data_IF_356092231578
#
_entry.id   IF_356092231578
#
_cell.length_a   1.000
_cell.length_b   1.000
_cell.length_c   1.000
_cell.angle_alpha   90.00
_cell.angle_beta   90.00
_cell.angle_gamma   90.00
#
_symmetry.space_group_name_H-M   'P 1'
#
loop_
_entity.id
_entity.type
_entity.pdbx_description
1 polymer ?
#
# COMPACT_ATOMS: atom_id res chain seq x y z
N UNK A 1 -65.19 10.02 -4.85
CA UNK A 1 -64.83 11.24 -4.12
C UNK A 1 -63.18 10.96 -4.19
N UNK A 2 -62.19 12.17 -5.10
CA UNK A 2 -61.19 12.40 -5.40
C UNK A 2 -60.82 13.15 -4.05
N UNK A 3 -59.47 12.36 -3.43
CA UNK A 3 -58.75 13.28 -2.61
C UNK A 3 -56.85 13.51 -3.28
N UNK A 4 -57.28 14.31 -3.57
CA UNK A 4 -55.82 15.38 -3.78
C UNK A 4 -55.02 15.08 -2.79
N UNK A 5 -53.37 14.20 -3.16
CA UNK A 5 -52.65 14.55 -2.22
C UNK A 5 -51.71 15.59 -2.85
N UNK A 6 -51.80 16.46 -2.12
CA UNK A 6 -50.45 18.03 -2.02
C UNK A 6 -49.05 17.31 -2.30
N UNK A 7 -48.10 17.40 -3.35
CA UNK A 7 -46.49 17.34 -3.23
C UNK A 7 -46.40 18.04 -2.40
N UNK A 8 -45.95 17.40 -1.65
CA UNK A 8 -44.16 18.51 -0.60
C UNK A 8 -43.17 18.94 -1.13
N UNK A 9 -43.49 20.37 -2.00
CA UNK A 9 -42.05 21.01 -2.05
C UNK A 9 -41.13 20.96 -0.94
N UNK A 10 -39.77 19.77 -1.11
CA UNK A 10 -39.07 19.63 -1.12
C UNK A 10 -38.26 21.53 -0.49
N UNK A 11 -37.95 22.20 0.24
CA UNK A 11 -37.29 22.85 0.37
C UNK A 11 -35.74 22.59 0.10
N UNK A 12 -35.13 22.98 -0.89
CA UNK A 12 -33.82 22.63 -1.13
C UNK A 12 -32.68 23.61 -0.15
N UNK A 13 -32.61 22.88 0.85
CA UNK A 13 -31.27 23.64 1.58
C UNK A 13 -30.22 23.63 0.83
N UNK A 14 -29.82 25.07 0.38
CA UNK A 14 -29.07 25.52 -0.11
C UNK A 14 -27.52 25.16 0.80
N UNK A 15 -26.66 24.22 0.14
CA UNK A 15 -25.36 24.39 0.39
C UNK A 15 -24.44 25.87 0.84
N UNK A 16 -24.54 25.80 2.24
CA UNK A 16 -24.12 27.53 2.85
C UNK A 16 -22.08 26.52 2.01
N UNK A 17 -21.85 27.49 0.70
CA UNK A 17 -20.62 27.71 0.59
C UNK A 17 -19.74 27.82 1.23
N UNK A 18 -19.15 27.19 1.92
CA UNK A 18 -17.92 28.20 2.99
C UNK A 18 -17.21 28.62 1.92
N UNK A 19 -17.17 30.01 1.97
CA UNK A 19 -16.10 31.23 1.38
C UNK A 19 -14.80 30.70 2.43
N UNK A 20 -14.11 29.80 1.52
CA UNK A 20 -12.80 29.94 1.87
C UNK A 20 -12.30 31.38 2.36
N UNK A 21 -11.85 31.33 3.52
CA UNK A 21 -11.38 32.34 3.93
C UNK A 21 -10.15 33.04 3.32
N UNK A 22 -9.84 34.30 2.52
CA UNK A 22 -8.66 34.52 1.39
C UNK A 22 -7.68 34.11 2.62
N UNK A 23 -6.87 33.04 2.70
CA UNK A 23 -5.76 33.07 3.36
C UNK A 23 -4.42 34.24 2.81
N UNK A 24 -4.29 35.01 3.48
CA UNK A 24 -3.28 35.77 3.27
C UNK A 24 -1.84 34.94 2.58
N UNK A 25 -1.73 35.44 1.74
CA UNK A 25 -0.33 34.35 0.16
C UNK A 25 0.59 34.75 1.58
N UNK A 26 1.13 33.35 1.33
CA UNK A 26 2.54 32.95 2.22
C UNK A 26 3.61 33.80 1.70
N UNK A 27 4.34 34.02 2.46
CA UNK A 27 5.64 34.99 2.07
C UNK A 27 6.42 34.23 1.20
N UNK A 28 6.91 34.85 0.22
CA UNK A 28 7.89 34.27 -0.72
C UNK A 28 8.97 34.67 0.03
N UNK A 29 10.03 33.27 0.51
CA UNK A 29 11.07 33.90 0.70
C UNK A 29 12.61 33.41 -0.15
N UNK A 30 13.28 34.28 -1.05
CA UNK A 30 14.66 33.61 -1.83
C UNK A 30 15.90 34.00 -0.95
N UNK A 31 16.87 32.89 -1.11
CA UNK A 31 18.05 32.76 -1.22
C UNK A 31 18.68 32.82 -2.27
N UNK A 32 20.13 33.86 -2.62
CA UNK A 32 20.88 33.50 -3.38
C UNK A 32 22.41 33.80 -3.40
N UNK A 33 23.13 33.22 -3.48
CA UNK A 33 24.34 33.90 -3.58
C UNK A 33 24.57 35.34 -4.09
N UNK A 34 24.21 36.23 -4.93
CA UNK A 34 23.72 37.14 -5.31
C UNK A 34 22.37 37.51 -5.88
N UNK A 35 21.86 38.90 -5.09
CA UNK A 35 20.87 38.98 -6.00
C UNK A 35 20.30 40.78 -6.04
N UNK A 36 19.52 41.05 -7.31
CA UNK A 36 19.44 42.28 -7.06
C UNK A 36 17.99 42.88 -7.36
N UNK A 37 17.49 43.86 -6.63
CA UNK A 37 16.12 44.24 -6.78
C UNK A 37 15.49 45.66 -6.56
N UNK A 38 14.79 45.87 -7.53
CA UNK A 38 14.39 47.23 -7.80
C UNK A 38 13.04 47.55 -7.39
N UNK A 39 13.23 48.52 -6.10
CA UNK A 39 11.59 48.30 -5.86
C UNK A 39 10.73 49.20 -6.44
N UNK A 40 11.52 50.16 -7.50
CA UNK A 40 10.27 50.84 -8.06
C UNK A 40 9.55 50.03 -9.22
N UNK A 41 10.18 49.52 -9.87
CA UNK A 41 9.77 47.84 -10.92
C UNK A 41 8.54 46.83 -9.95
N UNK A 42 9.95 46.28 -8.90
CA UNK A 42 9.60 45.15 -8.27
C UNK A 42 10.47 43.69 -8.87
N UNK A 43 11.45 44.42 -10.08
CA UNK A 43 12.03 43.46 -10.63
C UNK A 43 13.05 42.75 -9.50
N UNK A 44 13.50 41.59 -10.14
CA UNK A 44 15.00 40.58 -9.22
C UNK A 44 15.47 40.01 -10.60
N UNK A 45 16.72 40.06 -9.82
CA UNK A 45 17.33 39.24 -10.77
C UNK A 45 18.36 38.79 -9.60
N UNK A 46 18.47 37.34 -9.48
CA UNK A 46 19.22 36.29 -8.45
C UNK A 46 19.74 35.15 -9.42
N UNK A 47 21.50 35.17 -8.52
CA UNK A 47 22.52 34.07 -8.88
C UNK A 47 22.91 33.15 -7.82
N UNK A 48 23.19 32.34 -8.51
CA UNK A 48 24.16 31.28 -7.08
C UNK A 48 23.27 30.89 -6.31
N UNK A 49 23.16 29.52 -6.68
CA UNK A 49 22.32 28.93 -5.47
C UNK A 49 21.01 29.43 -4.92
N UNK A 50 20.47 29.28 -5.99
CA UNK A 50 18.81 30.47 -5.64
C UNK A 50 17.55 29.46 -5.55
N UNK A 51 17.76 29.30 -4.03
CA UNK A 51 16.60 29.11 -3.46
C UNK A 51 15.47 29.96 -3.39
N UNK A 52 14.05 29.34 -3.86
CA UNK A 52 12.76 30.00 -3.95
C UNK A 52 11.97 28.69 -2.88
N UNK A 53 11.40 29.63 -1.35
CA UNK A 53 10.21 28.78 -0.77
C UNK A 53 9.02 29.21 -0.64
N UNK A 54 7.75 28.81 -1.20
CA UNK A 54 6.29 29.38 -0.34
C UNK A 54 6.23 28.45 -0.06
N UNK A 55 5.70 28.29 1.28
CA UNK A 55 4.98 27.21 2.09
C UNK A 55 6.00 25.99 1.92
N UNK A 56 5.58 24.79 1.44
CA UNK A 56 5.96 23.27 1.14
C UNK A 56 6.53 23.02 0.06
N UNK A 57 6.23 24.07 -1.13
CA UNK A 57 6.86 23.97 -2.33
C UNK A 57 8.63 25.05 -2.35
N UNK A 58 9.47 24.37 -3.37
CA UNK A 58 10.63 24.87 -3.11
C UNK A 58 11.45 24.82 -4.65
N UNK A 59 11.54 25.94 -4.82
CA UNK A 59 12.10 25.93 -6.13
C UNK A 59 13.94 25.95 -5.75
N UNK A 60 14.56 24.93 -6.26
CA UNK A 60 15.95 25.33 -6.70
C UNK A 60 16.69 25.57 -8.20
N UNK A 61 17.63 26.33 -8.39
CA UNK A 61 18.22 26.90 -9.66
C UNK A 61 19.59 27.20 -9.01
N UNK A 62 19.87 27.58 -10.55
CA UNK A 62 20.97 28.10 -10.62
C UNK A 62 20.93 29.63 -10.70
N UNK A 63 19.87 30.28 -11.61
CA UNK A 63 19.69 31.70 -11.91
C UNK A 63 18.15 31.94 -11.99
N UNK A 64 17.68 32.98 -11.14
CA UNK A 64 16.06 32.75 -11.34
C UNK A 64 15.58 34.98 -11.90
N UNK A 65 15.04 35.06 -12.65
CA UNK A 65 14.85 36.58 -12.56
C UNK A 65 13.16 36.46 -12.62
N UNK A 66 12.65 37.74 -12.15
CA UNK A 66 11.55 38.18 -12.31
C UNK A 66 10.71 39.45 -11.42
N UNK A 67 9.58 39.23 -10.97
CA UNK A 67 8.71 41.26 -10.58
C UNK A 67 7.93 40.12 -9.48
N UNK A 68 8.60 40.82 -8.65
CA UNK A 68 7.62 40.70 -6.99
C UNK A 68 6.62 41.16 -6.82
N UNK A 69 6.05 42.00 -7.66
CA UNK A 69 4.81 42.81 -7.59
C UNK A 69 3.60 42.25 -9.07
N UNK A 70 3.99 41.36 -9.69
CA UNK A 70 3.39 40.63 -10.82
C UNK A 70 3.21 39.55 -10.31
N UNK A 71 4.35 38.88 -9.39
CA UNK A 71 4.29 37.52 -9.26
C UNK A 71 5.09 36.72 -10.23
N UNK A 72 5.82 36.79 -11.08
CA UNK A 72 6.17 36.19 -12.46
C UNK A 72 7.70 35.58 -12.06
N UNK A 73 8.39 34.64 -12.27
CA UNK A 73 9.43 33.73 -11.97
C UNK A 73 9.47 33.36 -13.48
N UNK A 74 11.07 33.54 -13.99
CA UNK A 74 11.16 33.06 -14.99
C UNK A 74 12.70 32.14 -14.58
N UNK A 75 12.90 30.34 -14.75
CA UNK A 75 13.75 30.04 -14.65
C UNK A 75 14.38 29.59 -16.39
N UNK A 76 15.12 30.49 -17.19
CA UNK A 76 15.18 30.26 -18.38
C UNK A 76 16.55 29.11 -18.10
N UNK A 77 17.12 29.19 -17.72
CA UNK A 77 18.15 27.27 -17.15
C UNK A 77 17.83 26.55 -16.58
N UNK A 78 16.62 26.58 -16.52
CA UNK A 78 15.84 25.24 -15.59
C UNK A 78 16.32 25.53 -14.61
N UNK A 79 15.22 24.65 -13.68
CA UNK A 79 15.23 24.38 -12.05
C UNK A 79 14.26 23.25 -11.73
N UNK A 80 14.60 23.29 -10.28
CA UNK A 80 13.69 22.08 -9.70
C UNK A 80 12.83 22.22 -8.91
N UNK A 81 11.74 22.06 -9.34
CA UNK A 81 10.53 22.31 -8.07
C UNK A 81 10.54 20.56 -6.94
N UNK A 82 10.78 21.17 -5.80
CA UNK A 82 10.43 20.19 -4.74
C UNK A 82 8.99 19.90 -3.97
N UNK A 83 8.17 19.64 -3.56
CA UNK A 83 7.43 19.32 -2.53
C UNK A 83 7.70 18.27 -2.05
N UNK A 84 6.81 17.93 -0.74
CA UNK A 84 6.65 16.69 0.13
C UNK A 84 7.02 15.36 -0.76
N UNK A 85 6.31 15.07 -1.67
CA UNK A 85 5.70 13.89 -2.28
C UNK A 85 6.85 14.03 -4.14
N UNK A 86 6.90 14.99 -4.25
CA UNK A 86 7.00 15.39 -6.09
C UNK A 86 8.19 16.17 -6.17
N UNK A 87 9.21 16.20 -6.63
CA UNK A 87 10.71 16.33 -7.33
C UNK A 87 10.39 16.42 -8.70
N UNK A 88 10.47 17.59 -9.28
CA UNK A 88 9.94 18.31 -10.83
C UNK A 88 11.12 18.87 -11.43
N UNK A 89 12.00 18.79 -12.19
CA UNK A 89 12.90 19.15 -13.30
C UNK A 89 12.07 19.75 -14.26
N UNK A 90 12.49 21.10 -14.73
CA UNK A 90 12.58 21.66 -15.68
C UNK A 90 13.43 22.06 -16.58
N UNK A 91 13.83 22.13 -17.75
CA UNK A 91 15.35 23.06 -18.64
C UNK A 91 14.43 24.54 -18.95
N UNK A 92 13.60 24.64 -18.75
CA UNK A 92 12.85 26.05 -18.71
C UNK A 92 11.62 26.10 -18.23
N UNK A 93 11.47 27.34 -17.09
CA UNK A 93 10.07 27.72 -16.49
C UNK A 93 10.01 28.64 -16.08
N UNK A 94 8.55 28.94 -16.57
CA UNK A 94 7.82 30.28 -16.35
C UNK A 94 6.98 29.93 -15.27
N UNK A 95 6.74 30.71 -14.48
CA UNK A 95 5.58 30.70 -13.42
C UNK A 95 5.13 31.62 -12.62
N UNK A 96 3.82 31.94 -12.55
CA UNK A 96 3.30 33.08 -11.56
C UNK A 96 2.69 32.78 -10.25
N UNK A 97 3.37 32.82 -9.40
CA UNK A 97 2.65 32.69 -7.79
C UNK A 97 1.29 33.54 -7.89
N UNK A 98 1.11 34.68 -8.21
CA UNK A 98 -0.37 35.54 -7.93
C UNK A 98 -1.44 34.92 -8.56
N UNK A 99 -1.38 34.26 -9.74
CA UNK A 99 -2.27 33.94 -10.96
C UNK A 99 -2.36 32.49 -10.58
N UNK A 100 -1.49 31.52 -10.00
CA UNK A 100 -1.10 30.12 -10.49
C UNK A 100 -0.53 29.52 -11.32
N UNK A 101 -0.20 30.11 -12.50
CA UNK A 101 -0.34 29.39 -13.40
C UNK A 101 1.45 29.61 -14.11
N UNK A 102 1.86 28.64 -15.25
CA UNK A 102 2.74 28.66 -15.79
C UNK A 102 3.07 27.83 -16.68
N UNK A 103 3.87 27.33 -17.26
CA UNK A 103 4.75 26.91 -18.12
C UNK A 103 5.65 26.38 -17.76
N UNK A 104 6.25 25.04 -17.95
CA UNK A 104 7.39 24.39 -17.97
C UNK A 104 7.88 23.05 -19.51
N UNK A 105 9.29 23.47 -19.54
CA UNK A 105 9.40 22.91 -21.18
C UNK A 105 10.93 21.59 -20.54
N UNK A 106 10.84 20.59 -21.10
CA UNK A 106 11.53 19.29 -20.73
C UNK A 106 11.55 19.07 -19.60
N UNK A 107 10.28 18.23 -18.83
CA UNK A 107 9.88 17.64 -17.96
C UNK A 107 10.21 16.69 -17.52
N UNK A 108 10.91 16.58 -16.78
CA UNK A 108 11.60 15.09 -16.48
C UNK A 108 11.40 14.95 -14.55
N UNK A 109 10.72 14.26 -14.15
CA UNK A 109 9.96 14.11 -12.34
C UNK A 109 9.65 12.83 -12.05
N UNK A 110 9.90 12.78 -10.60
CA UNK A 110 9.09 11.80 -9.83
C UNK A 110 8.54 12.48 -8.64
N UNK A 111 7.20 11.87 -8.63
CA UNK A 111 5.91 11.33 -7.38
C UNK A 111 5.93 10.69 -6.83
N UNK A 112 5.43 10.50 -6.05
CA UNK A 112 5.85 9.60 -4.44
C UNK A 112 6.15 8.24 -5.41
N UNK A 113 5.46 7.35 -6.03
CA UNK A 113 5.64 6.27 -7.20
C UNK A 113 6.01 6.55 -8.25
N UNK A 114 5.89 7.27 -9.35
CA UNK A 114 5.83 7.19 -10.66
C UNK A 114 7.29 8.21 -11.09
N UNK A 115 7.72 7.86 -11.70
CA UNK A 115 8.45 8.65 -12.66
C UNK A 115 7.81 9.19 -14.11
N UNK A 116 7.76 10.27 -14.76
CA UNK A 116 7.44 10.91 -15.10
C UNK A 116 8.56 12.14 -16.91
N UNK A 117 8.09 11.78 -17.53
CA UNK A 117 8.86 12.88 -18.78
C UNK A 117 7.74 13.55 -19.38
N UNK A 118 7.95 14.62 -19.69
CA UNK A 118 6.98 15.50 -21.17
C UNK A 118 8.20 16.28 -21.55
N UNK A 119 7.90 16.76 -22.77
CA UNK A 119 8.30 17.77 -23.43
C UNK A 119 7.89 19.20 -23.26
N UNK A 120 6.06 19.08 -22.51
CA UNK A 120 5.93 20.20 -22.56
C UNK A 120 4.29 20.19 -21.42
N UNK A 121 4.41 21.02 -20.33
CA UNK A 121 3.22 21.23 -19.31
C UNK A 121 2.50 22.79 -19.11
N UNK A 122 1.23 22.56 -18.89
CA UNK A 122 0.63 23.91 -18.74
C UNK A 122 0.34 23.81 -17.58
N UNK A 123 0.59 24.39 -16.54
CA UNK A 123 -0.25 24.82 -14.84
C UNK A 123 -1.19 25.77 -14.87
N UNK A 124 -2.10 25.61 -14.56
CA UNK A 124 -3.44 26.05 -14.30
C UNK A 124 -4.06 25.71 -11.99
N UNK A 125 -4.19 27.40 -11.99
CA UNK A 125 -4.73 26.90 -10.54
C UNK A 125 -5.47 25.91 -10.54
N UNK A 126 -6.00 25.01 -11.47
CA UNK A 126 -7.10 23.67 -10.75
C UNK A 126 -6.30 22.22 -11.35
N UNK A 127 -5.48 22.10 -12.36
CA UNK A 127 -4.99 21.32 -12.98
C UNK A 127 -3.66 21.61 -13.26
N UNK A 128 -2.80 20.45 -14.29
CA UNK A 128 -1.54 20.56 -14.87
C UNK A 128 -1.79 20.07 -16.08
N UNK A 129 -1.79 20.17 -17.20
CA UNK A 129 -1.93 19.75 -18.80
C UNK A 129 -0.96 19.55 -19.20
N UNK A 130 -0.63 18.27 -20.09
CA UNK A 130 0.72 17.88 -20.61
C UNK A 130 -0.55 17.97 -22.03
N UNK A 131 0.04 18.38 -22.65
CA UNK A 131 -0.70 18.21 -24.59
C UNK A 131 0.21 18.19 -25.55
N UNK A 132 1.24 17.93 -25.44
CA UNK A 132 2.21 17.33 -26.37
C UNK A 132 2.95 15.56 -26.19
N UNK A 133 2.17 15.08 -25.42
CA UNK A 133 2.60 14.31 -25.47
C UNK A 133 3.04 13.93 -23.78
N UNK A 134 3.34 12.67 -23.19
CA UNK A 134 3.87 12.69 -22.50
C UNK A 134 4.10 10.63 -21.51
N UNK A 135 4.86 10.78 -20.79
CA UNK A 135 5.21 9.45 -20.48
C UNK A 135 5.52 9.02 -18.61
N UNK A 136 4.88 7.83 -18.57
CA UNK A 136 5.06 7.72 -16.91
C UNK A 136 5.21 6.17 -16.92
N UNK A 137 6.11 5.97 -15.81
CA UNK A 137 6.52 4.54 -15.31
C UNK A 137 6.91 4.41 -13.45
N UNK A 138 6.32 3.17 -13.23
CA UNK A 138 6.99 3.00 -11.79
C UNK A 138 8.67 2.10 -11.75
N UNK A 139 9.13 2.01 -12.75
CA UNK A 139 10.10 1.64 -12.80
C UNK A 139 11.28 2.65 -12.28
N UNK A 140 12.44 2.18 -11.52
CA UNK A 140 13.75 3.41 -11.67
C UNK A 140 14.95 3.14 -12.60
N UNK A 141 14.49 2.06 -12.90
CA UNK A 141 15.71 2.20 -14.55
C UNK A 141 16.40 2.90 -14.94
N UNK A 142 17.25 3.26 -14.96
CA UNK A 142 17.56 4.05 -16.50
C UNK A 142 19.07 3.81 -16.78
N UNK A 143 19.07 2.41 -16.99
CA UNK A 143 19.99 1.44 -17.68
C UNK A 143 19.28 0.21 -19.04
N UNK A 144 18.11 0.26 -18.59
CA UNK A 144 17.29 -0.69 -19.31
C UNK A 144 15.51 -0.05 -19.56
N UNK A 145 15.40 -0.42 -20.88
CA UNK A 145 13.77 0.17 -20.85
C UNK A 145 12.79 -0.21 -19.65
N UNK A 146 11.64 0.50 -18.98
CA UNK A 146 10.54 0.04 -18.31
C UNK A 146 10.17 -1.13 -18.38
N UNK A 147 10.29 -2.00 -17.20
CA UNK A 147 9.34 -3.07 -17.30
C UNK A 147 7.93 -2.55 -18.05
N UNK A 148 7.52 -1.71 -17.50
CA UNK A 148 5.82 -1.30 -17.79
C UNK A 148 6.06 0.73 -17.65
N UNK A 149 5.86 0.55 -18.89
CA UNK A 149 5.71 2.20 -19.68
C UNK A 149 4.46 2.51 -20.02
N UNK A 150 3.75 3.91 -19.78
CA UNK A 150 2.49 3.93 -20.03
C UNK A 150 2.99 5.81 -21.04
N UNK A 151 2.53 5.75 -22.38
CA UNK A 151 2.61 6.69 -22.83
C UNK A 151 1.17 7.41 -23.10
N UNK A 152 0.92 8.51 -23.08
CA UNK A 152 -0.38 9.32 -23.49
C UNK A 152 -0.15 10.40 -24.36
N UNK A 153 -0.41 10.81 -25.57
CA UNK A 153 -1.10 11.96 -25.97
C UNK A 153 -1.29 13.30 -25.28
N UNK A 154 -2.27 13.04 -24.18
CA UNK A 154 -2.60 14.09 -23.63
C UNK A 154 -2.72 13.68 -22.26
N UNK A 155 -2.42 14.41 -21.03
CA UNK A 155 -2.54 13.94 -19.81
C UNK A 155 -3.22 15.25 -18.69
N UNK A 156 -4.58 15.31 -18.38
CA UNK A 156 -5.36 16.64 -17.46
C UNK A 156 -4.55 15.97 -16.05
N UNK A 157 -3.93 16.49 -15.32
CA UNK A 157 -3.64 16.29 -14.05
C UNK A 157 -4.46 17.03 -13.11
N UNK A 158 -5.21 17.19 -12.23
CA UNK A 158 -6.03 17.37 -11.03
C UNK A 158 -5.51 17.08 -10.04
N UNK A 159 -4.65 17.88 -9.27
CA UNK A 159 -3.73 17.09 -7.92
C UNK A 159 -4.59 16.76 -6.88
N UNK A 160 -4.49 15.52 -6.36
CA UNK A 160 -5.38 15.10 -4.64
C UNK A 160 -6.65 14.42 -5.39
N UNK A 161 -6.81 14.20 -6.89
CA UNK A 161 -8.48 14.08 -7.08
C UNK A 161 -8.06 12.95 -8.58
N UNK A 162 -7.91 13.08 -9.72
CA UNK A 162 -7.72 12.63 -10.83
C UNK A 162 -7.02 13.11 -11.62
N UNK A 163 -6.48 11.76 -12.20
CA UNK A 163 -5.76 11.80 -13.52
C UNK A 163 -6.15 11.47 -14.87
N UNK A 164 -6.59 12.43 -15.86
CA UNK A 164 -7.28 11.87 -17.14
C UNK A 164 -5.83 11.62 -18.24
N UNK A 165 -5.86 10.76 -18.75
CA UNK A 165 -4.63 10.41 -19.84
C UNK A 165 -5.42 10.09 -21.33
N UNK A 166 -5.24 10.48 -22.38
CA UNK A 166 -5.48 10.13 -23.33
C UNK A 166 -5.16 9.78 -24.46
N UNK A 167 -5.30 8.40 -25.73
CA UNK A 167 -4.72 8.46 -26.55
C UNK A 167 -3.30 7.73 -25.55
N UNK A 168 -3.99 6.49 -24.97
CA UNK A 168 -3.15 5.86 -23.92
C UNK A 168 -2.17 4.25 -24.47
N UNK A 169 -0.99 4.65 -24.52
CA UNK A 169 -0.56 3.09 -24.91
C UNK A 169 0.46 2.58 -23.61
N UNK A 170 0.28 1.12 -23.49
CA UNK A 170 1.33 0.76 -22.50
C UNK A 170 2.13 -0.45 -23.16
N UNK A 171 3.50 -0.43 -22.50
CA UNK A 171 4.49 -1.04 -23.45
C UNK A 171 5.28 -1.71 -22.06
N UNK A 172 5.38 -2.78 -22.09
CA UNK A 172 6.25 -3.80 -21.38
C UNK A 172 7.84 -4.16 -22.11
N UNK A 173 8.47 -3.83 -21.40
CA UNK A 173 9.95 -3.88 -21.53
C UNK A 173 10.14 -3.34 -23.18
N UNK A 174 9.84 -2.20 -23.34
CA UNK A 174 9.63 -1.67 -25.01
C UNK A 174 8.59 -2.23 -26.29
N UNK A 175 7.94 -3.67 -25.52
CA UNK A 175 7.12 -3.66 -26.48
C UNK A 175 5.81 -3.23 -26.27
N UNK A 176 4.60 -2.81 -27.09
CA UNK A 176 3.48 -2.42 -26.68
C UNK A 176 2.78 -3.74 -27.22
N UNK A 177 1.48 -3.42 -25.97
CA UNK A 177 0.65 -4.76 -25.14
C UNK A 177 -0.69 -4.22 -25.33
N UNK A 178 -1.02 -2.79 -25.20
CA UNK A 178 -1.96 -2.50 -25.06
C UNK A 178 -2.01 -1.13 -25.44
N UNK A 179 -3.67 -0.46 -25.62
CA UNK A 179 -3.57 0.45 -26.12
C UNK A 179 -5.46 0.82 -25.25
N UNK A 180 -5.76 2.40 -25.35
CA UNK A 180 -6.74 2.45 -25.06
C UNK A 180 -6.94 4.25 -25.14
N UNK A 181 -8.53 4.41 -25.13
CA UNK A 181 -8.74 5.90 -25.85
C UNK A 181 -8.33 6.98 -24.78
N UNK A 182 -8.78 6.16 -23.28
CA UNK A 182 -8.55 7.23 -22.33
C UNK A 182 -9.04 6.37 -21.37
N UNK A 183 -8.12 6.68 -20.41
CA UNK A 183 -7.77 6.15 -18.98
C UNK A 183 -7.93 7.28 -17.65
N UNK A 184 -8.74 6.96 -17.04
CA UNK A 184 -8.79 7.79 -15.58
C UNK A 184 -8.47 7.23 -14.59
N UNK A 185 -7.40 7.66 -13.71
CA UNK A 185 -7.14 7.73 -12.38
C UNK A 185 -6.83 8.44 -11.56
N UNK A 186 -7.59 7.85 -10.32
CA UNK A 186 -7.84 8.84 -8.90
C UNK A 186 -7.03 8.65 -8.16
N UNK A 187 -6.25 10.10 -7.90
CA UNK A 187 -5.37 10.73 -7.01
C UNK A 187 -5.64 10.90 -5.55
N UNK A 188 -4.96 10.86 -4.71
CA UNK A 188 -5.06 11.29 -3.29
C UNK A 188 -5.71 10.39 -2.33
N UNK A 189 -6.32 11.04 -1.45
CA UNK A 189 -7.13 9.68 -0.56
C UNK A 189 -8.23 8.67 -0.83
N UNK A 190 -8.80 8.94 -2.29
CA UNK A 190 -9.37 7.95 -2.80
C UNK A 190 -9.04 6.73 -2.92
N UNK A 191 -7.82 6.39 -2.96
CA UNK A 191 -6.30 4.99 -3.55
C UNK A 191 -6.76 5.02 -5.04
N UNK A 192 -5.37 4.09 -5.61
CA UNK A 192 -5.08 3.92 -6.80
C UNK A 192 -6.10 2.59 -7.12
N UNK A 193 -6.68 2.55 -8.18
CA UNK A 193 -7.20 1.17 -8.53
C UNK A 193 -5.59 0.33 -8.87
N UNK A 194 -5.72 -0.80 -8.85
CA UNK A 194 -4.50 -1.75 -8.71
C UNK A 194 -5.14 -3.20 -9.79
N UNK A 195 -4.03 -3.49 -10.19
CA UNK A 195 -4.80 -4.45 -11.28
C UNK A 195 -2.71 -5.30 -11.40
N UNK A 196 -2.76 -6.34 -10.58
CA UNK A 196 -1.46 -7.13 -10.33
C UNK A 196 -1.48 -8.69 -10.59
N UNK A 197 -0.81 -8.96 -11.48
CA UNK A 197 -0.97 -10.53 -12.12
C UNK A 197 0.22 -11.27 -10.97
N UNK A 198 -0.08 -12.54 -11.22
CA UNK A 198 1.09 -13.13 -10.05
C UNK A 198 1.37 -14.35 -10.42
N UNK A 199 2.35 -15.04 -10.29
CA UNK A 199 2.07 -16.20 -11.20
C UNK A 199 3.31 -17.28 -9.82
N UNK A 200 3.25 -18.17 -9.97
CA UNK A 200 4.14 -18.96 -9.15
C UNK A 200 4.01 -20.24 -8.76
N UNK A 201 4.65 -20.95 -7.91
CA UNK A 201 4.17 -22.47 -8.05
C UNK A 201 4.23 -22.58 -5.94
N UNK A 202 3.22 -23.35 -5.84
CA UNK A 202 2.35 -23.18 -4.64
C UNK A 202 2.17 -24.80 -4.00
N UNK A 203 3.65 -25.57 -4.22
CA UNK A 203 3.75 -26.64 -3.52
C UNK A 203 2.79 -27.64 -4.24
N UNK A 204 3.14 -28.91 -3.94
CA UNK A 204 2.26 -30.07 -4.44
C UNK A 204 0.96 -30.47 -4.72
N UNK A 205 0.40 -29.82 -3.77
CA UNK A 205 -1.20 -29.98 -3.74
C UNK A 205 -2.17 -28.54 -4.33
N UNK A 206 -1.19 -27.56 -4.27
CA UNK A 206 -1.74 -26.39 -5.42
C UNK A 206 -0.86 -26.57 -6.59
N UNK A 207 0.47 -26.79 -6.94
CA UNK A 207 0.66 -26.47 -8.51
C UNK A 207 1.18 -25.46 -8.47
N UNK A 208 1.48 -24.95 -9.81
CA UNK A 208 1.55 -23.91 -10.64
C UNK A 208 -0.02 -23.16 -10.85
N UNK A 209 0.46 -21.83 -9.98
CA UNK A 209 -0.82 -21.11 -10.40
C UNK A 209 -0.68 -19.63 -11.08
N UNK A 210 -1.56 -18.82 -11.51
CA UNK A 210 -1.97 -17.51 -12.05
C UNK A 210 -3.00 -16.56 -11.35
N UNK A 211 -2.69 -15.94 -10.43
CA UNK A 211 -3.61 -15.11 -10.19
C UNK A 211 -3.67 -13.59 -10.56
N UNK A 212 -5.11 -12.84 -10.77
CA UNK A 212 -4.84 -11.29 -11.03
C UNK A 212 -5.62 -10.97 -9.68
N UNK A 213 -5.11 -10.28 -8.95
CA UNK A 213 -5.46 -9.49 -7.83
C UNK A 213 -5.70 -8.43 -8.65
N UNK A 214 -7.40 -7.43 -8.34
CA UNK A 214 -7.69 -6.22 -8.99
C UNK A 214 -8.09 -5.72 -7.82
N UNK A 215 -7.41 -4.30 -7.05
CA UNK A 215 -8.60 -3.32 -6.28
C UNK A 215 -8.93 -2.07 -6.73
N UNK A 216 -10.41 -1.86 -7.17
CA UNK A 216 -11.39 -0.59 -7.71
C UNK A 216 -11.59 0.15 -6.37
N UNK A 217 -11.15 1.42 -6.55
CA UNK A 217 -11.61 2.16 -6.23
C UNK A 217 -13.25 2.51 -5.98
N UNK A 218 -14.04 2.06 -5.02
CA UNK A 218 -15.86 2.48 -4.91
C UNK A 218 -15.51 4.06 -4.51
N UNK A 219 -14.62 4.79 -3.59
CA UNK A 219 -14.92 6.23 -3.03
C UNK A 219 -13.53 6.51 -1.89
N UNK A 220 -13.46 7.17 -1.02
CA UNK A 220 -12.16 7.74 -0.49
C UNK A 220 -12.21 6.75 0.69
N UNK A 221 -12.98 5.76 0.85
CA UNK A 221 -12.21 5.00 1.92
C UNK A 221 -13.10 3.37 1.72
N UNK A 222 -13.65 3.17 0.23
CA UNK A 222 -14.54 2.06 0.21
C UNK A 222 -13.83 1.47 -1.09
N UNK A 223 -13.13 0.30 -1.07
CA UNK A 223 -12.45 -0.24 -2.15
C UNK A 223 -13.42 -1.64 -2.76
N UNK A 224 -13.41 -2.47 -3.40
CA UNK A 224 -13.57 -3.25 -4.06
C UNK A 224 -12.75 -3.96 -4.37
N UNK A 225 -12.43 -5.25 -4.00
CA UNK A 225 -11.07 -5.98 -4.75
C UNK A 225 -11.44 -7.49 -4.75
N UNK A 226 -10.79 -7.96 -5.68
CA UNK A 226 -11.14 -9.20 -6.59
C UNK A 226 -9.85 -10.28 -6.59
N UNK A 227 -9.60 -11.24 -6.05
CA UNK A 227 -8.26 -12.25 -5.74
C UNK A 227 -9.49 -13.14 -6.98
N UNK A 228 -8.55 -13.37 -8.41
CA UNK A 228 -8.94 -14.59 -8.97
C UNK A 228 -7.49 -15.32 -9.23
N UNK A 229 -7.66 -16.46 -8.98
CA UNK A 229 -6.53 -17.02 -9.17
C UNK A 229 -7.07 -18.56 -9.47
N UNK A 230 -6.43 -19.03 -10.22
CA UNK A 230 -6.23 -20.50 -10.69
C UNK A 230 -5.09 -21.31 -10.52
N UNK A 231 -5.03 -22.53 -9.74
CA UNK A 231 -4.01 -23.46 -9.42
C UNK A 231 -4.21 -24.63 -10.81
N UNK A 232 -3.06 -24.97 -10.77
CA UNK A 232 -2.87 -26.48 -11.76
C UNK A 232 -3.40 -27.45 -11.49
N UNK A 233 -3.32 -27.51 -10.13
CA UNK A 233 -4.37 -28.76 -9.26
C UNK A 233 -5.33 -28.41 -8.30
N UNK A 234 -5.47 -27.40 -7.95
CA UNK A 234 -6.59 -27.35 -6.40
C UNK A 234 -7.63 -26.31 -7.73
N UNK A 235 -7.54 -25.78 -8.97
CA UNK A 235 -8.32 -25.32 -9.78
C UNK A 235 -8.69 -23.62 -9.51
N UNK A 236 -9.56 -23.19 -10.07
CA UNK A 236 -10.42 -22.22 -9.90
C UNK A 236 -10.83 -21.62 -8.02
N UNK A 237 -10.26 -20.89 -7.44
CA UNK A 237 -10.33 -20.45 -6.33
C UNK A 237 -10.32 -18.81 -6.45
N UNK A 238 -11.52 -18.03 -6.67
CA UNK A 238 -11.60 -16.68 -6.72
C UNK A 238 -11.82 -16.54 -5.47
N UNK A 239 -11.80 -15.09 -5.14
CA UNK A 239 -12.14 -14.13 -4.16
C UNK A 239 -12.81 -12.45 -4.30
N UNK A 240 -13.53 -12.58 -3.57
CA UNK A 240 -14.49 -11.23 -3.96
C UNK A 240 -14.26 -10.40 -2.89
N UNK A 241 -14.19 -8.93 -2.56
CA UNK A 241 -15.26 -8.72 -1.32
C UNK A 241 -14.81 -6.74 -1.22
N UNK A 242 -15.50 -5.90 -0.83
CA UNK A 242 -15.24 -4.75 -0.02
C UNK A 242 -14.59 -4.76 0.81
N UNK A 243 -14.06 -3.87 1.08
CA UNK A 243 -13.17 -3.06 2.00
C UNK A 243 -13.63 -1.66 2.31
N UNK A 244 -14.14 -1.40 3.64
CA UNK A 244 -14.88 0.21 3.94
C UNK A 244 -13.88 -0.11 5.15
N UNK A 245 -12.44 1.48 5.36
CA UNK A 245 -11.52 1.53 5.57
C UNK A 245 -11.98 2.55 6.84
N UNK A 246 -12.58 3.30 8.11
CA UNK A 246 -12.28 4.40 8.76
C UNK A 246 -11.53 4.39 9.45
N UNK A 247 -11.47 5.88 10.39
CA UNK A 247 -9.86 5.86 11.35
C UNK A 247 -10.01 4.71 12.57
N UNK A 248 -11.11 4.42 12.76
CA UNK A 248 -11.07 3.67 13.72
C UNK A 248 -11.21 2.28 13.63
N UNK A 249 -11.56 1.39 12.43
CA UNK A 249 -12.14 -0.18 11.95
C UNK A 249 -12.32 0.29 10.43
N UNK A 250 -12.52 -0.91 10.57
CA UNK A 250 -12.23 -1.56 9.00
C UNK A 250 -13.77 -2.23 8.64
N UNK A 251 -14.53 -2.27 7.64
CA UNK A 251 -15.41 -3.51 7.84
C UNK A 251 -14.87 -4.07 6.16
N UNK A 252 -14.83 -5.27 6.16
CA UNK A 252 -14.66 -6.27 4.99
C UNK A 252 -16.13 -7.27 4.86
N UNK A 253 -16.26 -7.20 3.85
CA UNK A 253 -17.38 -7.82 3.38
C UNK A 253 -16.21 -9.25 2.18
N UNK A 254 -16.44 -10.44 1.89
CA UNK A 254 -15.74 -11.10 1.46
C UNK A 254 -16.67 -12.29 0.84
N UNK A 255 -16.70 -12.96 -0.24
CA UNK A 255 -17.01 -14.53 -0.70
C UNK A 255 -16.26 -14.79 -1.60
N UNK A 256 -15.68 -16.20 -1.27
CA UNK A 256 -14.50 -16.70 -2.14
C UNK A 256 -14.02 -17.85 -1.23
N UNK A 257 -12.93 -17.82 -2.29
CA UNK A 257 -12.15 -19.45 -1.31
C UNK A 257 -10.92 -18.55 -0.86
N UNK A 258 -10.35 -18.89 0.50
CA UNK A 258 -9.05 -18.76 0.79
C UNK A 258 -8.52 -20.50 1.70
N UNK A 259 -7.58 -19.87 1.51
CA UNK A 259 -6.36 -21.09 2.18
C UNK A 259 -5.61 -20.85 2.88
N UNK A 260 -5.14 -21.32 4.38
CA UNK A 260 -4.48 -21.86 5.48
C UNK A 260 -3.78 -23.02 5.26
N UNK A 261 -2.87 -23.42 5.55
CA UNK A 261 -2.37 -24.92 5.52
C UNK A 261 -2.49 -25.65 4.89
N UNK A 262 -2.48 -25.43 3.58
CA UNK A 262 -2.94 -26.60 2.70
C UNK A 262 -4.96 -27.00 2.61
N UNK A 263 -5.50 -26.69 3.61
CA UNK A 263 -6.92 -26.61 3.68
C UNK A 263 -7.34 -25.11 2.52
N UNK A 264 -8.17 -25.38 2.19
CA UNK A 264 -9.14 -24.44 1.34
C UNK A 264 -10.73 -24.52 1.92
N UNK A 265 -11.23 -23.13 2.36
CA UNK A 265 -12.22 -22.98 2.81
C UNK A 265 -13.34 -21.91 2.00
N UNK A 266 -14.23 -22.30 1.33
CA UNK A 266 -15.25 -21.27 0.78
C UNK A 266 -16.08 -20.88 1.68
N UNK A 267 -15.52 -19.28 2.09
CA UNK A 267 -17.01 -17.98 2.60
C UNK A 267 -17.21 -17.79 1.80
N UNK A 268 -18.35 -18.00 2.27
CA UNK A 268 -19.68 -17.12 2.10
C UNK A 268 -20.38 -16.18 2.46
N UNK A 269 -20.61 -15.28 1.84
CA UNK A 269 -21.34 -14.12 2.50
C UNK A 269 -20.31 -13.81 4.44
N UNK A 270 -19.46 -13.85 4.24
CA UNK A 270 -18.48 -13.49 5.40
C UNK A 270 -18.42 -11.73 5.00
N UNK A 271 -18.63 -11.55 6.69
CA UNK A 271 -18.47 -9.96 6.98
C UNK A 271 -17.58 -9.65 8.27
N UNK A 272 -16.69 -8.64 8.64
CA UNK A 272 -15.69 -8.82 9.20
C UNK A 272 -15.89 -7.49 9.92
N UNK A 273 -15.60 -7.14 11.28
CA UNK A 273 -15.29 -5.47 11.51
C UNK A 273 -14.09 -5.54 12.68
N UNK A 274 -13.37 -5.26 11.93
CA UNK A 274 -12.09 -4.75 12.76
C UNK A 274 -11.75 -3.61 13.56
N UNK A 275 -11.78 -3.65 14.61
CA UNK A 275 -10.99 -2.22 15.45
C UNK A 275 -9.69 -2.09 15.20
N UNK A 276 -9.32 -1.31 14.71
CA UNK A 276 -7.70 -1.10 15.04
C UNK A 276 -7.70 -0.50 16.28
N UNK A 277 -6.00 -0.99 16.29
CA UNK A 277 -5.07 -0.55 17.81
C UNK A 277 -5.04 0.84 18.02
N UNK A 278 -5.46 1.01 19.44
CA UNK A 278 -5.65 2.29 19.92
C UNK A 278 -5.31 1.95 21.47
N UNK A 279 -4.80 3.13 21.99
CA UNK A 279 -4.41 3.83 23.24
C UNK A 279 -5.52 3.25 24.14
N UNK A 280 -4.56 2.23 25.14
CA UNK A 280 -6.11 2.54 25.98
C UNK A 280 -6.26 3.12 27.32
N UNK A 281 -4.82 3.98 27.62
CA UNK A 281 -4.78 4.68 28.39
C UNK A 281 -3.90 6.13 27.93
N UNK A 282 -3.83 7.07 27.52
CA UNK A 282 -2.78 8.29 26.77
C UNK A 282 -1.74 8.17 27.93
N UNK A 283 -1.57 7.43 28.89
CA UNK A 283 0.03 7.57 29.60
C UNK A 283 0.35 6.23 29.61
N UNK A 284 -0.29 5.22 29.14
CA UNK A 284 -0.01 3.97 29.43
C UNK A 284 0.53 3.41 28.06
N UNK A 285 1.88 2.56 28.15
CA UNK A 285 2.44 2.00 27.08
C UNK A 285 1.15 0.90 26.37
N UNK A 286 -0.17 0.68 26.46
CA UNK A 286 -0.76 -0.29 25.93
C UNK A 286 -1.79 0.37 24.89
N UNK A 287 -1.88 -0.80 24.03
CA UNK A 287 -2.96 -0.68 22.84
C UNK A 287 -4.03 -1.65 23.03
N UNK A 288 -4.81 -1.66 22.41
CA UNK A 288 -5.88 -2.77 22.15
C UNK A 288 -6.30 -2.73 21.12
N UNK A 289 -7.06 -3.61 20.22
CA UNK A 289 -7.51 -4.01 19.26
C UNK A 289 -8.41 -5.07 19.42
N UNK A 290 -9.40 -5.38 18.73
CA UNK A 290 -10.39 -6.09 18.39
C UNK A 290 -10.86 -6.42 16.91
N UNK A 291 -12.19 -7.81 17.28
CA UNK A 291 -12.55 -8.11 15.78
C UNK A 291 -13.85 -8.87 16.07
N UNK A 292 -14.31 -8.90 14.85
CA UNK A 292 -16.27 -9.61 14.90
C UNK A 292 -15.65 -10.18 13.63
N UNK A 293 -15.85 -11.49 12.95
CA UNK A 293 -15.86 -11.97 11.47
C UNK A 293 -17.76 -13.31 12.10
N UNK A 294 -18.19 -13.15 10.64
CA UNK A 294 -19.28 -13.89 10.56
C UNK A 294 -19.81 -14.51 9.18
N UNK A 295 -19.96 -15.53 9.26
CA UNK A 295 -19.83 -16.28 7.21
C UNK A 295 -20.37 -17.58 7.09
N UNK A 296 -20.84 -17.93 6.56
CA UNK A 296 -20.81 -19.25 5.94
C UNK A 296 -19.42 -19.97 5.60
N UNK A 297 -19.02 -20.54 6.38
CA UNK A 297 -18.04 -21.41 5.91
C UNK A 297 -18.23 -23.24 5.42
N UNK A 298 -17.12 -23.68 4.86
CA UNK A 298 -17.45 -24.83 3.98
C UNK A 298 -16.26 -25.40 3.37
N UNK A 299 -15.26 -26.30 4.27
CA UNK A 299 -14.42 -26.97 4.13
C UNK A 299 -14.08 -27.66 2.82
N UNK A 300 -13.39 -27.27 1.66
CA UNK A 300 -13.30 -27.90 0.06
C UNK A 300 -13.92 -29.59 0.26
N UNK A 301 -12.77 -30.28 1.30
CA UNK A 301 -12.98 -31.29 1.10
C UNK A 301 -14.47 -32.17 1.93
N UNK A 302 -14.90 -31.07 2.69
CA UNK A 302 -16.17 -31.98 3.55
C UNK A 302 -17.01 -31.13 3.01
N UNK A 303 -18.86 -31.89 3.20
CA UNK A 303 -20.04 -31.00 2.58
C UNK A 303 -20.16 -30.30 3.87
N UNK A 304 -19.83 -30.65 5.16
CA UNK A 304 -20.31 -29.71 6.33
C UNK A 304 -19.81 -28.07 6.06
N UNK A 305 -21.39 -27.51 6.24
CA UNK A 305 -21.46 -26.23 6.20
C UNK A 305 -22.01 -25.86 7.43
N UNK A 306 -21.13 -24.68 8.11
CA UNK A 306 -21.56 -24.18 9.49
C UNK A 306 -20.92 -22.65 9.50
N UNK A 307 -22.20 -21.79 9.84
CA UNK A 307 -22.65 -20.75 10.32
C UNK A 307 -21.31 -20.37 11.27
N UNK A 308 -19.54 -19.88 10.72
CA UNK A 308 -18.64 -19.39 11.46
C UNK A 308 -18.56 -17.76 12.36
N UNK A 309 -18.45 -18.04 13.27
CA UNK A 309 -18.25 -16.69 13.85
C UNK A 309 -17.41 -16.38 14.76
N UNK A 310 -16.41 -16.13 14.40
CA UNK A 310 -15.15 -16.05 15.22
C UNK A 310 -14.90 -14.21 15.85
N UNK A 311 -15.00 -14.10 16.84
CA UNK A 311 -14.22 -12.48 17.77
C UNK A 311 -13.08 -13.07 18.88
N UNK A 312 -12.28 -11.76 18.46
CA UNK A 312 -11.08 -11.93 19.13
C UNK A 312 -10.26 -10.43 20.22
N UNK A 313 -9.71 -10.14 20.95
CA UNK A 313 -9.52 -9.05 21.56
C UNK A 313 -7.76 -9.01 22.09
N UNK A 314 -7.35 -8.13 21.37
CA UNK A 314 -5.69 -8.32 21.16
C UNK A 314 -5.27 -7.22 22.51
N UNK A 315 -4.57 -7.35 23.79
CA UNK A 315 -3.87 -6.17 24.48
C UNK A 315 -1.87 -6.18 23.95
N UNK A 316 -1.63 -5.22 23.38
CA UNK A 316 -0.18 -5.43 22.81
C UNK A 316 0.57 -4.08 23.87
N UNK A 317 1.57 -4.29 24.59
CA UNK A 317 2.58 -3.29 24.76
C UNK A 317 3.13 -2.59 23.66
N UNK A 318 3.74 -0.72 23.99
CA UNK A 318 4.43 -0.68 22.87
C UNK A 318 5.72 -1.47 22.78
N UNK A 319 6.40 -1.19 21.82
CA UNK A 319 7.86 -2.05 21.68
C UNK A 319 8.72 -1.34 22.40
N UNK A 320 9.67 -2.39 23.36
CA UNK A 320 10.39 -2.04 24.55
C UNK A 320 11.77 -2.06 23.57
N UNK A 321 12.38 -0.72 23.82
CA UNK A 321 13.73 -0.71 23.37
C UNK A 321 14.71 -0.92 24.57
N UNK A 322 15.65 -2.50 24.56
CA UNK A 322 16.55 -2.50 25.48
C UNK A 322 17.65 -2.07 25.45
N UNK A 323 18.41 -1.83 26.38
CA UNK A 323 20.50 -1.28 26.74
C UNK A 323 20.09 -0.17 25.36
N UNK A 324 19.07 0.94 25.52
CA UNK A 324 18.91 2.50 25.61
C UNK A 324 19.62 2.24 23.77
N UNK A 325 19.14 0.92 23.09
CA UNK A 325 19.62 0.83 21.83
C UNK A 325 18.06 0.67 20.89
N UNK A 326 17.91 1.16 19.74
CA UNK A 326 16.98 0.96 18.60
C UNK A 326 17.09 -0.68 18.10
N UNK A 327 18.69 -1.40 18.37
CA UNK A 327 18.82 -2.51 17.85
C UNK A 327 18.18 -3.83 18.58
N UNK A 328 17.51 -3.66 19.51
CA UNK A 328 17.34 -4.70 20.42
C UNK A 328 15.56 -4.03 20.93
N UNK A 329 14.86 -5.22 20.87
CA UNK A 329 13.30 -4.39 21.28
C UNK A 329 12.85 -6.05 21.64
N UNK A 330 11.46 -5.59 22.44
CA UNK A 330 11.03 -6.80 22.98
C UNK A 330 9.66 -6.89 22.50
N UNK A 331 8.86 -7.03 21.58
CA UNK A 331 7.09 -6.91 21.53
C UNK A 331 6.30 -8.22 22.11
N UNK A 332 5.31 -7.54 22.80
CA UNK A 332 4.39 -8.79 23.81
C UNK A 332 2.96 -7.92 23.51
N UNK A 333 2.01 -9.04 23.34
CA UNK A 333 0.62 -9.43 23.07
C UNK A 333 0.35 -10.26 24.10
N UNK A 334 -1.38 -10.04 23.90
CA UNK A 334 -2.39 -11.05 25.11
C UNK A 334 -3.46 -11.29 24.23
N UNK A 335 -3.99 -12.12 23.98
CA UNK A 335 -5.59 -11.93 23.44
C UNK A 335 -6.22 -13.36 24.08
N UNK A 336 -7.75 -13.22 23.22
CA UNK A 336 -8.25 -14.30 23.37
C UNK A 336 -9.12 -14.05 22.57
N UNK A 337 -9.54 -15.30 22.14
CA UNK A 337 -10.40 -15.79 20.68
C UNK A 337 -11.32 -16.50 21.16
N UNK A 338 -12.47 -16.33 20.71
CA UNK A 338 -13.87 -17.33 20.67
C UNK A 338 -14.50 -17.68 19.45
N UNK A 339 -14.39 -18.98 19.31
CA UNK A 339 -14.68 -19.56 18.01
C UNK A 339 -16.48 -20.16 18.35
N UNK A 340 -17.30 -19.85 17.41
CA UNK A 340 -18.82 -20.45 17.64
C UNK A 340 -19.00 -21.25 16.00
N UNK A 341 -19.28 -22.28 16.44
CA UNK A 341 -20.05 -22.99 15.14
C UNK A 341 -21.09 -23.44 14.93
N UNK A 342 -22.06 -22.97 14.01
CA UNK A 342 -23.67 -23.64 14.11
C UNK A 342 -23.76 -24.76 13.87
N UNK A 343 -23.23 -25.54 13.22
CA UNK A 343 -22.93 -27.30 13.00
C UNK A 343 -23.06 -27.80 14.26
N UNK A 344 -22.04 -27.70 15.20
CA UNK A 344 -21.82 -28.15 16.48
C UNK A 344 -22.36 -27.76 17.55
N UNK A 345 -22.89 -26.36 17.40
CA UNK A 345 -23.59 -25.50 18.33
C UNK A 345 -22.51 -25.40 19.81
N UNK A 346 -21.33 -25.41 19.76
CA UNK A 346 -20.34 -25.24 20.07
C UNK A 346 -19.92 -23.63 19.87
N UNK A 347 -19.25 -23.00 21.64
CA UNK A 347 -18.24 -22.25 21.19
C UNK A 347 -16.95 -22.06 22.51
N UNK A 348 -15.79 -22.33 21.46
CA UNK A 348 -14.80 -22.24 22.04
C UNK A 348 -13.81 -21.07 22.26
N UNK A 349 -12.75 -21.36 23.01
CA UNK A 349 -12.02 -19.97 23.88
C UNK A 349 -10.86 -20.45 23.57
N UNK A 350 -9.75 -19.84 23.44
CA UNK A 350 -8.25 -19.52 23.31
C UNK A 350 -7.81 -18.29 23.78
N UNK A 351 -6.53 -18.64 24.97
CA UNK A 351 -5.90 -17.81 25.37
C UNK A 351 -4.53 -17.23 24.18
N UNK A 352 -3.77 -16.03 24.24
CA UNK A 352 -2.87 -16.21 23.04
C UNK A 352 -1.70 -15.19 23.86
N UNK A 353 -0.39 -15.99 24.32
CA UNK A 353 0.68 -14.72 24.75
C UNK A 353 1.67 -15.30 23.40
N UNK A 354 1.77 -14.05 23.04
CA UNK A 354 3.23 -13.91 22.06
C UNK A 354 4.03 -13.03 22.62
N UNK A 355 5.25 -13.35 22.58
CA UNK A 355 6.48 -12.44 22.68
C UNK A 355 7.44 -12.85 22.10
N UNK A 356 8.42 -11.16 21.49
CA UNK A 356 8.99 -11.57 20.22
C UNK A 356 10.51 -10.62 21.16
N UNK A 357 11.77 -11.39 20.63
CA UNK A 357 12.99 -10.67 20.87
C UNK A 357 13.27 -10.49 19.58
N UNK A 358 13.77 -8.99 18.94
CA UNK A 358 13.83 -8.64 17.94
C UNK A 358 15.50 -8.32 18.23
N UNK A 359 16.67 -8.68 17.74
CA UNK A 359 17.96 -7.95 17.25
C UNK A 359 18.46 -7.77 16.24
N UNK A 360 18.64 -6.29 16.07
CA UNK A 360 19.88 -5.64 14.43
C UNK A 360 20.90 -6.53 14.75
N UNK A 361 21.87 -7.45 14.55
CA UNK A 361 23.00 -7.93 14.81
C UNK A 361 24.14 -7.19 13.98
N UNK A 362 23.73 -6.37 13.03
CA UNK A 362 24.82 -5.98 11.84
C UNK A 362 23.75 -5.43 10.74
N UNK A 363 24.80 -4.51 10.54
CA UNK A 363 23.60 -3.58 9.28
C UNK A 363 23.16 -4.09 8.42
N UNK A 364 23.56 -5.56 7.92
CA UNK A 364 22.66 -6.48 7.01
C UNK A 364 22.27 -7.87 7.67
N UNK A 365 22.32 -8.00 9.05
CA UNK A 365 22.27 -9.18 9.56
C UNK A 365 20.76 -8.76 11.09
N UNK A 366 19.61 -9.43 10.81
CA UNK A 366 18.66 -9.19 11.15
C UNK A 366 18.59 -10.80 12.09
N UNK A 367 18.00 -10.71 13.33
CA UNK A 367 17.23 -12.56 14.20
C UNK A 367 16.39 -11.89 15.25
N UNK A 368 15.70 -12.97 15.20
CA UNK A 368 14.80 -12.77 16.22
C UNK A 368 14.10 -14.21 16.96
N UNK A 369 14.10 -13.90 18.09
CA UNK A 369 13.40 -15.42 18.33
C UNK A 369 12.05 -15.23 19.35
N UNK A 370 11.03 -15.45 19.08
CA UNK A 370 9.60 -15.27 19.28
C UNK A 370 8.74 -16.49 20.04
N UNK A 371 8.30 -15.99 21.41
CA UNK A 371 7.31 -17.75 22.25
C UNK A 371 6.15 -17.36 21.69
N UNK A 372 5.37 -18.68 21.27
CA UNK A 372 4.59 -17.96 21.38
C UNK A 372 3.76 -19.44 21.77
N UNK A 373 2.12 -18.78 22.57
CA UNK A 373 1.28 -20.13 23.45
C UNK A 373 -0.32 -20.38 22.66
N UNK A 374 -0.84 -20.52 22.51
CA UNK A 374 -2.21 -20.55 21.88
C UNK A 374 -2.83 -21.88 21.97
N UNK A 375 -3.79 -22.33 23.01
CA UNK A 375 -3.98 -23.63 23.70
C UNK A 375 -4.96 -23.92 22.38
N UNK A 376 -4.73 -25.33 21.71
CA UNK A 376 -5.23 -25.72 20.28
C UNK A 376 -6.32 -26.04 21.10
N UNK A 377 -7.49 -25.95 19.86
CA UNK A 377 -8.87 -26.67 20.75
C UNK A 377 -9.26 -27.57 19.73
N UNK A 378 -10.10 -28.28 19.59
CA UNK A 378 -10.75 -29.36 18.39
C UNK A 378 -11.77 -28.65 17.55
N UNK A 379 -11.72 -27.73 16.98
CA UNK A 379 -12.48 -26.81 16.21
C UNK A 379 -13.37 -27.78 15.17
N UNK A 380 -14.22 -27.38 14.65
CA UNK A 380 -14.59 -27.37 13.16
C UNK A 380 -13.63 -27.63 11.70
N UNK A 381 -13.04 -26.38 11.70
CA UNK A 381 -12.16 -26.72 10.92
C UNK A 381 -10.87 -26.28 11.32
N UNK A 382 -9.61 -26.65 10.25
CA UNK A 382 -8.30 -26.88 11.48
C UNK A 382 -7.97 -25.46 10.77
N UNK A 383 -8.63 -24.82 9.50
CA UNK A 383 -8.42 -23.36 8.98
C UNK A 383 -7.88 -22.44 10.59
N UNK A 384 -6.88 -21.53 10.50
CA UNK A 384 -6.97 -20.51 11.55
C UNK A 384 -6.60 -21.57 12.86
N UNK A 385 -6.19 -22.35 13.11
CA UNK A 385 -5.77 -23.34 14.20
C UNK A 385 -4.51 -23.09 14.19
N UNK A 386 -4.03 -22.90 15.51
CA UNK A 386 -2.56 -22.68 15.63
C UNK A 386 -1.87 -24.62 15.42
N UNK A 387 -1.11 -25.00 14.66
CA UNK A 387 -0.23 -25.86 14.44
C UNK A 387 0.33 -26.80 15.75
N UNK A 388 0.87 -25.53 16.78
CA UNK A 388 1.24 -26.27 18.14
C UNK A 388 0.65 -25.15 19.15
N UNK A 389 0.58 -25.60 20.61
CA UNK A 389 0.36 -25.33 21.58
C UNK A 389 1.03 -24.07 21.86
N UNK A 390 2.44 -24.89 22.06
CA UNK A 390 3.57 -23.82 22.63
C UNK A 390 4.38 -24.03 21.16
N UNK A 391 5.26 -22.86 21.06
CA UNK A 391 5.75 -22.47 19.56
C UNK A 391 7.32 -21.83 19.99
N UNK A 392 8.63 -22.31 19.89
CA UNK A 392 9.85 -21.04 19.85
C UNK A 392 9.61 -21.25 18.32
N UNK A 393 10.06 -19.87 18.03
CA UNK A 393 9.83 -19.52 16.48
C UNK A 393 11.54 -18.83 16.37
N UNK A 394 12.34 -18.70 15.87
CA UNK A 394 13.66 -18.30 15.55
C UNK A 394 13.91 -17.66 14.22
N UNK A 395 14.48 -16.98 14.12
CA UNK A 395 14.68 -16.34 12.88
C UNK A 395 15.76 -15.64 12.37
N UNK A 396 16.18 -15.91 11.24
CA UNK A 396 17.91 -14.87 10.92
C UNK A 396 17.18 -14.73 9.53
N UNK A 397 17.79 -13.23 9.11
CA UNK A 397 17.74 -12.90 7.97
C UNK A 397 19.08 -12.18 7.86
N UNK A 398 19.32 -12.27 6.21
CA UNK A 398 20.96 -11.93 5.77
C UNK A 398 20.41 -10.83 4.22
N UNK A 399 21.01 -9.79 4.21
CA UNK A 399 20.93 -8.57 3.11
C UNK A 399 22.63 -9.01 2.57
N UNK A 400 22.39 -10.09 1.71
CA UNK A 400 23.72 -10.14 1.05
C UNK A 400 24.54 -8.75 -0.15
N UNK A 401 23.23 -8.49 -0.37
CA UNK A 401 23.60 -7.14 -0.95
C UNK A 401 21.83 -6.82 -1.09
N UNK A 402 22.17 -5.28 -1.89
CA UNK A 402 20.60 -4.92 -2.38
C UNK A 402 19.50 -5.04 -2.98
N UNK A 403 19.63 -6.42 -3.44
CA UNK A 403 19.02 -7.49 -4.48
C UNK A 403 18.81 -8.50 -3.67
N UNK A 404 19.39 -9.55 -2.77
CA UNK A 404 19.34 -10.44 -2.67
C UNK A 404 19.64 -10.83 -0.99
N UNK A 405 18.19 -11.19 -0.63
CA UNK A 405 17.99 -11.12 1.09
C UNK A 405 17.80 -13.25 1.38
N UNK A 406 18.57 -13.71 2.09
CA UNK A 406 18.27 -14.85 2.71
C UNK A 406 17.62 -14.78 4.19
N UNK A 407 16.55 -15.75 4.42
CA UNK A 407 15.92 -15.85 5.47
C UNK A 407 15.43 -17.25 6.32
N UNK A 408 16.10 -17.44 7.34
CA UNK A 408 15.77 -18.74 7.96
C UNK A 408 14.84 -18.74 8.77
N UNK A 409 13.50 -19.41 9.14
CA UNK A 409 13.10 -19.88 10.19
C UNK A 409 12.87 -21.15 10.75
N UNK A 410 13.22 -21.26 11.90
CA UNK A 410 12.46 -22.37 12.52
C UNK A 410 11.57 -22.25 13.57
N UNK A 411 10.85 -23.40 13.37
CA UNK A 411 9.72 -23.48 14.22
C UNK A 411 9.96 -24.94 15.53
N UNK A 412 9.83 -24.57 16.81
CA UNK A 412 10.42 -25.70 17.10
C UNK A 412 8.94 -25.48 18.51
N UNK A 413 8.88 -27.15 17.99
CA UNK A 413 7.66 -27.54 19.23
C UNK A 413 7.87 -27.74 20.88
N UNK A 414 7.65 -26.85 21.95
CA UNK A 414 7.86 -27.09 23.30
C UNK A 414 6.96 -28.40 23.74
N UNK A 415 5.92 -28.76 23.37
CA UNK A 415 5.25 -29.51 23.57
C UNK A 415 5.83 -30.61 23.58
N UNK A 416 6.14 -31.22 22.16
CA UNK A 416 6.66 -32.74 21.80
C UNK A 416 8.14 -32.27 21.91
N UNK A 417 9.16 -31.20 22.19
CA UNK A 417 10.07 -31.39 22.85
C UNK A 417 10.87 -31.19 21.04
N UNK A 418 10.22 -30.90 19.72
CA UNK A 418 10.73 -31.37 18.74
C UNK A 418 10.81 -30.39 17.89
N UNK A 419 11.84 -30.11 16.71
CA UNK A 419 11.72 -29.36 15.56
C UNK A 419 10.22 -29.73 15.10
N UNK A 420 9.79 -28.79 14.53
CA UNK A 420 8.53 -28.72 13.51
C UNK A 420 8.67 -28.74 12.50
N UNK A 421 9.00 -27.34 12.03
CA UNK A 421 9.37 -26.98 10.41
C UNK A 421 10.69 -25.94 10.54
N UNK A 422 11.18 -26.42 9.51
CA UNK A 422 12.57 -25.27 9.07
C UNK A 422 12.35 -24.58 7.53
N UNK A 423 12.37 -23.13 7.55
CA UNK A 423 11.99 -22.75 6.52
C UNK A 423 13.00 -21.85 6.01
N UNK A 424 13.26 -22.07 4.49
CA UNK A 424 14.38 -21.04 3.94
C UNK A 424 13.56 -20.38 3.08
N UNK A 425 13.94 -19.07 2.94
CA UNK A 425 13.58 -18.43 1.86
C UNK A 425 14.76 -16.98 1.27
N UNK A 426 15.02 -17.10 -0.09
CA UNK A 426 15.61 -16.58 -0.68
C UNK A 426 15.07 -15.16 -1.58
N UNK A 427 14.90 -14.60 -1.57
CA UNK A 427 13.92 -13.04 -2.39
C UNK A 427 14.97 -12.65 -2.73
N UNK A 428 15.43 -12.47 -4.66
CA UNK A 428 15.71 -11.58 -5.15
C UNK A 428 15.16 -10.67 -6.33
N UNK A 429 15.20 -9.25 -5.58
CA UNK A 429 14.97 -8.14 -5.92
C UNK A 429 15.46 -7.24 -7.78
N UNK A 430 14.43 -7.46 -8.30
CA UNK A 430 14.75 -6.62 -10.13
C UNK A 430 14.45 -5.23 -9.59
N UNK A 431 14.68 -4.34 -10.61
CA UNK A 431 14.19 -3.09 -10.58
C UNK A 431 12.39 -3.09 -10.14
N UNK A 432 11.74 -3.79 -10.81
CA UNK A 432 10.51 -3.12 -11.22
C UNK A 432 9.26 -5.04 -10.31
N UNK A 433 10.26 -5.86 -10.23
CA UNK A 433 9.78 -7.46 -9.98
C UNK A 433 11.24 -8.18 -8.89
N UNK A 434 10.26 -8.95 -7.81
CA UNK A 434 10.82 -10.11 -7.22
C UNK A 434 10.60 -11.66 -7.31
N UNK A 435 11.65 -12.29 -7.52
CA UNK A 435 11.15 -13.79 -7.05
C UNK A 435 11.56 -14.43 -5.79
N UNK A 436 10.68 -14.72 -5.19
CA UNK A 436 10.94 -15.56 -3.98
C UNK A 436 10.89 -17.10 -3.84
N UNK A 437 12.34 -17.51 -3.82
CA UNK A 437 12.07 -18.99 -3.42
C UNK A 437 12.02 -19.39 -2.18
N UNK A 438 10.71 -20.27 -1.71
CA UNK A 438 10.91 -20.91 0.00
C UNK A 438 10.96 -22.39 -0.55
N UNK A 439 11.82 -23.00 0.37
CA UNK A 439 11.82 -24.47 0.83
C UNK A 439 11.61 -24.29 2.00
N UNK A 440 10.57 -25.42 2.64
CA UNK A 440 9.87 -25.69 4.00
C UNK A 440 10.41 -27.13 3.94
N UNK A 441 11.01 -27.07 4.92
CA UNK A 441 11.60 -28.55 5.71
C UNK A 441 10.73 -29.03 7.14
N UNK A 442 9.84 -30.10 6.40
CA UNK A 442 9.30 -30.72 7.73
C UNK A 442 9.46 -31.66 8.14
N UNK A 443 10.04 -31.41 9.50
CA UNK A 443 10.24 -32.65 10.74
C UNK A 443 9.04 -33.58 11.05
N UNK A 444 8.10 -33.25 11.27
CA UNK A 444 7.18 -34.08 11.22
C UNK A 444 6.91 -35.63 10.42
N UNK A 445 7.17 -36.91 10.56
CA UNK A 445 7.11 -37.67 9.55
C UNK A 445 6.00 -37.80 8.88
N UNK A 446 4.98 -37.36 8.92
CA UNK A 446 3.61 -37.80 8.10
C UNK A 446 3.50 -35.89 7.72
N UNK A 447 4.10 -35.11 7.43
CA UNK A 447 4.21 -34.28 6.65
C UNK A 447 5.18 -34.02 5.57
N UNK A 448 5.13 -33.81 4.50
CA UNK A 448 6.17 -33.40 3.11
C UNK A 448 6.66 -32.15 3.10
N UNK A 449 7.87 -32.96 2.53
CA UNK A 449 8.53 -30.58 2.19
C UNK A 449 7.49 -29.76 1.21
N UNK A 450 7.77 -28.73 1.30
CA UNK A 450 7.07 -28.09 0.18
C UNK A 450 8.14 -27.09 -0.43
N UNK A 451 7.75 -26.36 -1.85
CA UNK A 451 8.81 -25.75 -1.96
C UNK A 451 7.57 -25.04 -2.76
N UNK A 452 7.87 -23.56 -2.59
CA UNK A 452 7.25 -22.35 -3.25
C UNK A 452 7.98 -22.16 -4.00
N UNK A 453 7.92 -21.15 -5.18
CA UNK A 453 8.11 -20.16 -6.27
C UNK A 453 7.13 -18.90 -5.83
N UNK A 454 7.40 -17.76 -5.91
CA UNK A 454 6.66 -16.75 -6.30
C UNK A 454 7.19 -15.12 -7.19
N UNK A 455 6.60 -15.50 -7.76
CA UNK A 455 7.13 -14.06 -8.55
C UNK A 455 6.00 -12.57 -8.28
N UNK A 456 6.16 -11.54 -7.58
CA UNK A 456 5.76 -10.40 -7.03
C UNK A 456 6.08 -8.95 -8.13
N UNK A 457 5.29 -8.35 -8.70
CA UNK A 457 5.42 -6.95 -8.92
C UNK A 457 5.69 -6.25 -7.85
N UNK A 458 6.62 -5.51 -7.99
CA UNK A 458 7.10 -4.57 -7.27
C UNK A 458 6.57 -3.26 -7.28
N UNK A 459 5.76 -2.06 -6.49
CA UNK A 459 5.90 -0.77 -6.99
C UNK A 459 4.42 -1.05 -7.93
N UNK A 460 3.60 -1.71 -8.13
CA UNK A 460 2.35 -1.43 -8.53
C UNK A 460 1.03 -1.85 -8.42
#
# INVERSE_FOLDING_TARGET
>A
QKQEREAGVIKDKSKKKKQAESAEPMPITLWSDSATYDQGSGDFFAEGNVKIVQGDETILTTRAEGNMKTGDVWLKQGGTLQEPDTTMNGEWVHYNFNSKTGEIKQIDGKGAKDYFKAPHATIYPDKIVVDEGGQTTRCPAVEHDPCLLITAKTFEIYPKEKMIARDVKVYAKGKHIYSRDTWVNTLGEAGEDKIMPRIGYDGSDNGMYAKLQVDYNLGPKTDFYADLAYYSKAGYKPMYGINHDERNFNIKFQDGWDEEDDEWIRKERDIGLYYKNHRLIDNLPLTYSAYITHGLWRNEKSSIKSWHTEYAAYLNHDRIYLFNSKNTFLDLTVGKKWVTESYTDETKSTMMYYATLGQKLAPKWDTWVGYYREDITSNLYDYGQPDMGRELRNGLSFKLDDKNTFTIVNRYDLGKHSNYETNYRWTHRFCCWAIEFEYEQNHESNKNNTFRVRYNLLNW
#
